data_IF_260015258385
#
_entry.id   IF_260015258385
#
_cell.length_a   1.000
_cell.length_b   1.000
_cell.length_c   1.000
_cell.angle_alpha   90.00
_cell.angle_beta   90.00
_cell.angle_gamma   90.00
#
_symmetry.space_group_name_H-M   'P 1'
#
loop_
_entity.id
_entity.type
_entity.pdbx_description
1 polymer ?
#
# COMPACT_ATOMS: atom_id res chain seq x y z
N UNK A 1 46.13 29.75 10.98
CA UNK A 1 46.26 29.45 9.50
C UNK A 1 45.80 28.18 9.12
N UNK A 2 46.03 27.04 10.00
CA UNK A 2 45.74 25.87 9.59
C UNK A 2 44.09 25.31 10.55
N UNK A 3 43.47 25.93 11.54
CA UNK A 3 42.52 26.25 12.46
C UNK A 3 41.17 26.40 11.27
N UNK A 4 41.40 27.52 11.06
CA UNK A 4 40.45 28.40 10.23
C UNK A 4 40.10 27.48 8.18
N UNK A 5 40.90 26.67 8.17
CA UNK A 5 41.34 25.46 7.08
C UNK A 5 40.17 24.33 7.13
N UNK A 6 40.86 23.92 8.94
CA UNK A 6 39.83 22.97 8.91
C UNK A 6 38.57 22.95 9.05
N UNK A 7 38.30 24.31 9.76
CA UNK A 7 36.74 24.38 10.24
C UNK A 7 36.05 24.56 9.11
N UNK A 8 36.54 25.55 7.75
CA UNK A 8 36.20 25.89 6.73
C UNK A 8 35.47 24.48 5.84
N UNK A 9 36.55 22.72 5.97
CA UNK A 9 36.69 21.92 5.17
C UNK A 9 35.22 21.04 6.07
N UNK A 10 35.10 21.47 7.16
CA UNK A 10 34.38 20.57 7.84
C UNK A 10 32.75 21.27 7.65
N UNK A 11 32.59 22.75 7.19
CA UNK A 11 31.27 23.32 7.12
C UNK A 11 31.22 22.95 5.40
N UNK A 12 32.03 23.11 4.69
CA UNK A 12 31.89 22.10 3.32
C UNK A 12 31.39 20.87 3.25
N UNK A 13 31.74 20.05 4.35
CA UNK A 13 31.00 18.31 4.25
C UNK A 13 30.01 19.23 4.71
N UNK A 14 29.48 19.30 5.63
CA UNK A 14 28.37 19.60 6.44
C UNK A 14 27.67 20.10 4.79
N UNK A 15 27.69 21.01 4.22
CA UNK A 15 26.66 21.72 3.53
C UNK A 15 26.72 20.39 2.18
N UNK A 16 27.60 19.48 1.53
CA UNK A 16 27.77 18.54 0.96
C UNK A 16 26.84 17.35 1.16
N UNK A 17 26.97 17.28 2.87
CA UNK A 17 25.50 16.45 3.36
C UNK A 17 24.14 16.98 3.02
N UNK A 18 23.95 17.80 3.53
CA UNK A 18 22.65 18.61 3.20
C UNK A 18 22.27 18.94 1.89
N UNK A 19 22.97 18.94 0.85
CA UNK A 19 22.94 18.78 -0.78
C UNK A 19 22.65 17.15 -1.26
N UNK A 20 22.41 16.61 -0.47
CA UNK A 20 22.20 15.19 -0.89
C UNK A 20 20.39 15.50 -0.77
N UNK A 21 19.88 15.70 -1.35
CA UNK A 21 18.00 16.11 -1.72
C UNK A 21 17.23 14.27 -1.18
N UNK A 22 17.41 13.90 0.18
CA UNK A 22 16.94 12.71 0.76
C UNK A 22 15.71 13.44 1.21
N UNK A 23 14.77 13.71 0.02
CA UNK A 23 13.63 13.99 1.19
C UNK A 23 12.94 12.60 1.22
N UNK A 24 12.49 12.56 2.14
CA UNK A 24 11.47 11.36 2.70
C UNK A 24 10.65 10.75 1.18
N UNK A 25 10.47 10.23 0.91
CA UNK A 25 9.48 9.66 0.05
C UNK A 25 8.17 8.91 0.72
N UNK A 26 7.59 10.31 0.90
CA UNK A 26 6.33 9.54 2.25
C UNK A 26 5.28 10.72 2.46
N UNK A 27 4.88 11.43 1.65
CA UNK A 27 3.74 12.32 1.50
C UNK A 27 2.93 12.59 0.46
N UNK A 28 2.09 11.20 0.05
CA UNK A 28 1.41 11.40 -0.38
C UNK A 28 0.27 12.42 -0.47
N UNK A 29 -0.16 13.02 -0.92
CA UNK A 29 -0.90 14.36 -1.15
C UNK A 29 -1.93 13.71 -2.11
N UNK A 30 -3.29 13.38 -1.82
CA UNK A 30 -4.47 13.56 -2.78
C UNK A 30 -4.77 14.84 -3.27
N UNK A 31 -5.33 14.90 -4.47
CA UNK A 31 -5.47 15.95 -5.30
C UNK A 31 -6.85 16.82 -4.04
N UNK A 32 -7.08 18.05 -3.91
CA UNK A 32 -7.84 18.29 -3.29
C UNK A 32 -9.27 18.60 -3.45
N UNK A 33 -9.33 18.77 -4.94
CA UNK A 33 -10.94 17.97 -5.62
C UNK A 33 -11.82 16.78 -5.20
N UNK A 34 -10.63 16.12 -4.64
CA UNK A 34 -11.33 14.44 -4.57
C UNK A 34 -11.26 14.36 -2.73
N UNK A 35 -11.41 15.60 -2.05
CA UNK A 35 -11.85 16.21 -0.74
C UNK A 35 -12.85 16.50 -0.46
N UNK A 36 -13.71 16.09 0.61
CA UNK A 36 -13.42 14.91 1.29
C UNK A 36 -14.04 13.51 0.82
N UNK A 37 -13.11 12.07 1.37
CA UNK A 37 -13.07 11.87 -0.04
C UNK A 37 -13.86 10.32 1.30
N UNK A 38 -14.95 9.66 0.38
CA UNK A 38 -16.01 8.57 1.64
C UNK A 38 -15.21 6.95 0.90
N UNK A 39 -14.69 6.38 2.11
CA UNK A 39 -14.50 5.16 1.63
C UNK A 39 -15.94 3.74 2.14
N UNK A 40 -16.39 3.35 0.80
CA UNK A 40 -17.18 2.30 0.66
C UNK A 40 -17.32 0.82 1.93
N UNK A 41 -17.25 1.17 2.97
CA UNK A 41 -17.10 -0.05 4.33
C UNK A 41 -17.44 -1.53 3.60
N UNK A 42 -18.63 -0.89 2.72
CA UNK A 42 -19.45 -2.50 2.78
C UNK A 42 -18.91 -2.90 1.72
N UNK A 43 -18.26 -2.76 0.70
CA UNK A 43 -17.23 -2.99 -0.16
C UNK A 43 -15.92 -4.20 0.03
N UNK A 44 -15.68 -3.76 1.08
CA UNK A 44 -14.03 -4.54 1.26
C UNK A 44 -14.05 -5.00 2.96
N UNK A 45 -12.76 -5.54 2.74
CA UNK A 45 -12.74 -6.89 4.22
C UNK A 45 -12.17 -5.46 4.86
N UNK A 46 -12.34 -5.59 6.62
CA UNK A 46 -12.68 -5.20 7.45
C UNK A 46 -11.12 -3.95 7.93
N UNK A 47 -10.14 -5.11 7.20
CA UNK A 47 -8.36 -5.02 6.80
C UNK A 47 -7.90 -4.07 6.39
N UNK A 48 -8.47 -4.16 4.74
CA UNK A 48 -7.90 -3.04 4.02
C UNK A 48 -9.02 -1.77 4.31
N UNK A 49 -10.23 -1.89 4.55
CA UNK A 49 -10.94 -0.39 4.94
C UNK A 49 -9.84 -0.07 6.36
N UNK A 50 -9.18 -0.12 7.12
CA UNK A 50 -8.51 -0.03 8.45
C UNK A 50 -7.15 0.54 7.72
N UNK A 51 -6.97 -0.28 6.83
CA UNK A 51 -5.53 0.16 5.97
C UNK A 51 -5.36 1.46 5.55
N UNK A 52 -6.65 1.15 4.40
CA UNK A 52 -6.88 2.51 3.62
C UNK A 52 -7.04 4.07 4.61
N UNK A 53 -8.17 4.14 5.34
CA UNK A 53 -8.08 4.48 6.27
C UNK A 53 -6.93 5.01 6.98
N UNK A 54 -5.98 4.54 7.28
CA UNK A 54 -4.86 4.99 8.17
C UNK A 54 -4.02 5.74 6.88
N UNK A 55 -3.92 4.86 5.79
CA UNK A 55 -3.06 5.23 4.84
C UNK A 55 -3.63 7.01 4.22
N UNK A 56 -4.60 7.39 3.79
CA UNK A 56 -5.55 8.52 3.29
C UNK A 56 -4.94 9.21 4.50
N UNK A 57 -4.98 9.08 6.02
CA UNK A 57 -5.00 10.37 6.64
C UNK A 57 -4.00 10.58 6.95
N UNK A 58 -2.92 9.69 6.64
CA UNK A 58 -1.45 9.73 6.68
C UNK A 58 -0.93 11.11 5.54
N UNK A 59 -1.65 10.83 4.29
CA UNK A 59 -1.76 11.38 3.36
C UNK A 59 -1.81 13.45 3.62
N UNK A 60 -2.66 13.34 4.56
CA UNK A 60 -3.30 14.48 5.15
C UNK A 60 -4.84 14.87 4.32
N UNK A 61 -5.40 13.58 3.72
CA UNK A 61 -6.64 13.93 2.94
C UNK A 61 -7.73 13.72 3.64
N UNK A 62 -8.53 14.58 3.37
CA UNK A 62 -10.35 14.67 4.49
C UNK A 62 -11.25 13.70 4.03
N UNK A 63 -11.03 12.40 5.11
CA UNK A 63 -12.54 11.60 4.98
C UNK A 63 -13.59 12.07 5.73
N UNK A 64 -14.79 11.54 4.78
CA UNK A 64 -16.01 11.40 5.62
C UNK A 64 -16.45 10.18 5.62
N UNK A 65 -17.46 9.96 6.80
CA UNK A 65 -18.38 9.07 6.98
C UNK A 65 -19.40 9.19 6.54
N UNK A 66 -20.07 9.83 5.65
CA UNK A 66 -21.22 10.31 5.17
C UNK A 66 -20.76 10.75 3.45
N UNK A 67 -21.46 9.70 2.94
CA UNK A 67 -21.47 9.49 1.10
C UNK A 67 -22.14 10.99 0.41
N UNK A 68 -23.12 11.02 0.75
CA UNK A 68 -23.85 12.26 0.97
C UNK A 68 -23.02 13.49 1.15
N UNK A 69 -21.83 14.00 1.73
CA UNK A 69 -21.20 15.15 1.94
C UNK A 69 -19.94 15.16 1.44
N UNK A 70 -19.85 13.20 1.00
CA UNK A 70 -18.37 13.32 -0.01
C UNK A 70 -18.11 14.07 -1.37
N UNK A 71 -17.33 14.65 -1.26
CA UNK A 71 -16.96 14.91 -2.92
C UNK A 71 -16.01 13.54 -3.69
N UNK A 72 -15.94 12.84 -3.37
CA UNK A 72 -15.36 11.72 -4.17
C UNK A 72 -15.86 10.04 -3.09
N UNK A 73 -15.94 9.12 -3.92
CA UNK A 73 -16.66 7.75 -3.18
C UNK A 73 -15.75 6.35 -3.84
N UNK A 74 -14.82 6.08 -3.27
CA UNK A 74 -14.12 4.84 -3.00
C UNK A 74 -14.45 3.81 -2.85
N UNK A 75 -14.81 2.92 -4.00
CA UNK A 75 -15.57 1.32 -3.61
C UNK A 75 -14.59 0.76 -4.69
N UNK A 76 -14.37 -0.94 -3.41
CA UNK A 76 -13.72 -1.88 -3.80
C UNK A 76 -14.76 -3.01 -4.11
N UNK A 77 -13.90 -3.90 -5.10
CA UNK A 77 -14.87 -5.09 -5.70
C UNK A 77 -13.81 -5.96 -5.60
N UNK A 78 -14.25 -7.59 -5.86
CA UNK A 78 -13.52 -8.48 -6.00
C UNK A 78 -12.13 -8.92 -5.33
N UNK A 79 -12.20 -8.17 -3.44
CA UNK A 79 -11.18 -8.66 -2.88
C UNK A 79 -10.91 -9.78 -3.05
N UNK A 80 -9.79 -10.60 -3.18
CA UNK A 80 -9.51 -12.08 -3.09
C UNK A 80 -8.20 -12.22 -2.75
N UNK A 81 -7.50 -13.84 -2.05
CA UNK A 81 -6.73 -13.97 -1.65
C UNK A 81 -6.31 -15.54 -2.18
N UNK A 82 -5.66 -15.84 -2.78
CA UNK A 82 -5.01 -17.29 -3.78
C UNK A 82 -3.77 -17.79 -2.79
N UNK A 83 -3.92 -18.95 -2.81
CA UNK A 83 -2.70 -19.80 -2.61
C UNK A 83 -2.42 -21.05 -3.52
N UNK A 84 -1.54 -21.34 -4.10
CA UNK A 84 -1.37 -21.71 -5.14
C UNK A 84 -0.26 -22.62 -5.19
N UNK A 85 0.11 -24.22 -4.85
CA UNK A 85 1.18 -24.46 -5.27
C UNK A 85 1.96 -24.67 -6.38
N UNK A 86 3.31 -23.60 -6.13
CA UNK A 86 4.34 -23.49 -7.04
C UNK A 86 5.76 -24.64 -7.27
N UNK A 87 5.62 -25.50 -6.64
CA UNK A 87 6.85 -26.58 -6.26
C UNK A 87 6.72 -27.50 -5.52
N UNK A 88 6.59 -29.05 -5.81
CA UNK A 88 6.67 -29.90 -4.92
C UNK A 88 7.92 -30.59 -4.81
N UNK A 89 8.30 -31.13 -3.46
CA UNK A 89 9.27 -32.13 -3.58
C UNK A 89 9.38 -33.34 -4.12
N UNK A 90 10.39 -34.27 -3.95
CA UNK A 90 10.27 -35.72 -5.23
C UNK A 90 9.25 -36.64 -4.69
N UNK A 91 8.33 -36.42 -3.41
CA UNK A 91 7.79 -37.58 -3.34
C UNK A 91 6.58 -36.37 -3.24
N UNK A 92 6.12 -35.37 -4.03
CA UNK A 92 5.21 -34.86 -4.47
C UNK A 92 4.46 -33.90 -3.69
N UNK A 93 5.08 -33.45 -2.83
CA UNK A 93 4.64 -32.61 -1.11
C UNK A 93 4.64 -31.09 -1.76
N UNK A 94 4.09 -30.65 -1.54
CA UNK A 94 4.44 -28.62 -1.23
C UNK A 94 5.34 -28.40 -0.90
N UNK A 95 6.21 -27.55 -1.22
CA UNK A 95 7.34 -26.64 -1.18
C UNK A 95 7.25 -25.47 -0.93
N UNK A 96 7.10 -25.31 -2.12
CA UNK A 96 6.23 -23.11 -2.33
C UNK A 96 5.03 -23.02 -2.83
N UNK A 97 4.44 -22.01 -2.14
CA UNK A 97 3.37 -21.23 -2.75
C UNK A 97 3.26 -20.39 -2.97
N UNK A 98 2.56 -20.33 -3.99
CA UNK A 98 2.84 -18.30 -4.45
C UNK A 98 1.20 -17.95 -4.00
N UNK A 99 1.15 -16.65 -3.23
CA UNK A 99 0.18 -15.93 -2.79
C UNK A 99 -0.25 -14.94 -3.60
N UNK A 100 -1.22 -14.74 -3.80
CA UNK A 100 -2.21 -13.70 -4.43
C UNK A 100 -2.66 -12.66 -3.92
N UNK A 101 -3.27 -11.86 -3.19
CA UNK A 101 -3.91 -10.66 -3.33
C UNK A 101 -4.23 -9.40 -4.16
N UNK A 102 -5.48 -9.72 -4.49
CA UNK A 102 -6.38 -8.74 -5.97
C UNK A 102 -7.58 -8.45 -5.38
N UNK A 103 -7.83 -6.71 -5.60
CA UNK A 103 -9.00 -6.37 -5.89
C UNK A 103 -9.19 -5.64 -6.69
N UNK A 104 -10.31 -5.17 -7.07
CA UNK A 104 -10.39 -3.68 -8.38
C UNK A 104 -11.26 -2.54 -7.38
N UNK A 105 -10.79 -1.65 -7.79
CA UNK A 105 -11.13 -0.26 -7.28
C UNK A 105 -12.21 0.43 -8.32
N UNK A 106 -13.03 1.40 -7.87
CA UNK A 106 -13.25 2.31 -8.75
C UNK A 106 -13.72 3.65 -7.81
N UNK A 107 -12.89 4.54 -8.51
CA UNK A 107 -13.38 6.20 -7.83
C UNK A 107 -14.50 6.82 -8.44
N UNK A 108 -15.26 7.38 -7.88
CA UNK A 108 -16.17 8.35 -8.63
C UNK A 108 -16.65 9.51 -7.81
N UNK A 109 -16.55 10.59 -8.47
CA UNK A 109 -16.43 12.18 -8.30
C UNK A 109 -17.46 12.80 -8.98
N UNK A 110 -18.66 13.10 -8.39
CA UNK A 110 -19.35 14.41 -8.49
C UNK A 110 -20.39 13.20 -9.31
N UNK A 111 -20.48 12.19 -9.09
CA UNK A 111 -21.28 11.09 -9.86
C UNK A 111 -20.97 10.33 -10.70
N UNK A 112 -19.44 10.64 -11.56
CA UNK A 112 -18.74 10.20 -12.13
C UNK A 112 -17.68 9.46 -12.02
N UNK A 113 -17.55 8.15 -12.83
CA UNK A 113 -16.07 7.54 -12.58
C UNK A 113 -15.13 8.53 -13.32
N UNK A 114 -14.06 8.60 -12.09
CA UNK A 114 -12.86 9.12 -12.57
C UNK A 114 -11.41 7.99 -12.45
N UNK A 115 -12.06 6.84 -12.48
CA UNK A 115 -11.30 5.51 -11.99
C UNK A 115 -12.35 4.50 -12.38
N UNK A 116 -12.25 3.92 -13.52
CA UNK A 116 -13.61 2.98 -13.75
C UNK A 116 -12.49 1.67 -13.65
N UNK A 117 -13.02 0.77 -12.55
CA UNK A 117 -12.54 -0.71 -12.45
C UNK A 117 -10.76 -1.12 -12.60
N UNK A 118 -9.90 -0.30 -11.91
CA UNK A 118 -8.76 -0.24 -11.88
C UNK A 118 -8.09 -1.56 -10.76
N UNK A 119 -7.40 -2.41 -11.45
CA UNK A 119 -6.94 -3.59 -10.59
C UNK A 119 -5.99 -3.71 -10.24
N UNK A 120 -5.30 -4.07 -8.76
CA UNK A 120 -4.35 -3.91 -8.03
C UNK A 120 -3.95 -5.62 -8.06
N UNK A 121 -2.95 -6.44 -8.07
CA UNK A 121 -2.56 -7.41 -7.99
C UNK A 121 -1.17 -7.23 -7.27
N UNK A 122 -1.10 -8.20 -5.90
CA UNK A 122 0.31 -8.84 -5.01
C UNK A 122 0.44 -9.70 -5.70
N UNK A 123 2.13 -10.01 -5.60
CA UNK A 123 2.08 -11.84 -5.92
C UNK A 123 3.23 -11.93 -4.73
N UNK A 124 3.35 -12.49 -3.37
CA UNK A 124 4.74 -13.34 -2.57
C UNK A 124 4.87 -14.84 -2.98
N UNK A 125 5.66 -15.38 -2.77
CA UNK A 125 6.02 -16.37 -2.88
C UNK A 125 6.72 -17.05 -1.02
N UNK A 126 5.83 -17.91 -0.36
CA UNK A 126 6.17 -18.70 0.81
C UNK A 126 6.45 -20.31 0.71
N UNK A 127 8.29 -20.09 1.17
CA UNK A 127 8.14 -21.37 1.14
C UNK A 127 7.86 -22.32 2.38
N UNK A 128 7.42 -23.39 2.00
CA UNK A 128 6.86 -24.98 3.01
C UNK A 128 7.51 -25.10 3.74
N UNK A 129 8.00 -25.88 4.92
CA UNK A 129 8.46 -26.50 5.93
C UNK A 129 7.53 -27.32 6.11
N UNK A 130 7.13 -28.40 5.97
CA UNK A 130 6.22 -29.75 6.40
C UNK A 130 6.50 -29.99 7.53
N UNK A 131 7.82 -29.26 8.67
CA UNK A 131 7.89 -29.70 9.67
C UNK A 131 7.34 -28.93 10.81
N UNK A 132 7.07 -27.02 10.50
CA UNK A 132 6.91 -26.32 10.92
C UNK A 132 5.33 -25.67 10.30
N UNK A 133 4.17 -26.22 10.06
CA UNK A 133 2.57 -26.38 9.90
C UNK A 133 2.32 -25.03 10.15
N UNK A 134 2.65 -25.09 11.73
CA UNK A 134 1.95 -23.66 12.83
C UNK A 134 2.08 -22.79 12.01
N UNK A 135 3.73 -22.47 12.37
CA UNK A 135 4.26 -21.25 11.90
C UNK A 135 4.36 -20.77 10.33
N UNK A 136 3.56 -21.57 9.54
CA UNK A 136 3.47 -21.52 8.15
C UNK A 136 2.12 -20.95 7.83
N UNK A 137 1.15 -21.14 8.73
CA UNK A 137 -0.37 -20.32 8.81
C UNK A 137 0.05 -19.47 9.30
N UNK A 138 0.52 -18.65 10.07
CA UNK A 138 1.25 -17.25 10.88
C UNK A 138 1.98 -16.91 9.65
N UNK A 139 2.41 -17.15 9.18
CA UNK A 139 3.43 -16.42 7.90
C UNK A 139 3.32 -16.31 7.12
N UNK A 140 1.74 -17.21 6.67
CA UNK A 140 0.54 -16.97 5.21
C UNK A 140 0.02 -15.22 5.93
N UNK A 141 -0.76 -15.72 6.93
CA UNK A 141 -1.56 -14.33 7.07
C UNK A 141 -0.65 -13.30 7.60
N UNK A 142 0.71 -13.13 8.09
CA UNK A 142 1.43 -12.04 8.09
C UNK A 142 1.41 -11.74 6.72
N UNK A 143 2.21 -12.24 5.83
CA UNK A 143 2.30 -11.64 4.25
C UNK A 143 0.86 -11.54 3.39
N UNK A 144 -0.02 -12.00 3.77
CA UNK A 144 -1.15 -11.03 3.16
C UNK A 144 -1.62 -10.04 3.82
N UNK A 145 -1.29 -9.76 5.46
CA UNK A 145 -1.38 -8.28 5.76
C UNK A 145 -0.75 -7.30 5.32
N UNK A 146 0.78 -7.67 4.93
CA UNK A 146 1.95 -7.51 4.41
C UNK A 146 1.35 -6.40 3.29
N UNK A 147 0.94 -7.45 2.41
CA UNK A 147 0.20 -7.25 0.86
C UNK A 147 -0.77 -5.97 0.74
N UNK A 148 -1.85 -6.43 1.77
CA UNK A 148 -3.03 -5.37 2.05
C UNK A 148 -1.87 -4.02 2.23
N UNK A 149 -1.53 -3.70 3.14
CA UNK A 149 -0.51 -2.65 3.35
C UNK A 149 0.36 -1.98 2.40
N UNK A 150 0.44 -2.95 1.76
CA UNK A 150 0.84 -2.14 -0.05
C UNK A 150 0.62 -1.67 -0.36
N UNK A 151 -0.42 -2.58 -0.80
CA UNK A 151 -1.72 -1.86 -1.76
C UNK A 151 -2.42 -1.17 -2.08
N UNK A 152 -2.51 -0.46 -0.58
CA UNK A 152 -3.17 0.55 -0.21
C UNK A 152 -2.38 2.21 -0.60
N UNK A 153 -1.18 1.73 -0.39
CA UNK A 153 -0.36 2.76 -1.21
C UNK A 153 -0.10 2.60 -2.57
N UNK A 154 -0.28 1.74 -3.07
CA UNK A 154 -0.65 1.66 -4.57
C UNK A 154 -2.28 2.18 -5.21
N UNK A 155 -2.72 2.40 -4.55
CA UNK A 155 -4.16 2.61 -4.41
C UNK A 155 -4.06 4.41 -4.60
N UNK A 156 -3.32 4.61 -3.26
CA UNK A 156 -2.94 6.23 -3.16
C UNK A 156 -1.85 6.82 -4.52
N UNK A 157 -1.25 5.64 -4.76
CA UNK A 157 -0.24 6.60 -6.69
C UNK A 157 -1.41 6.69 -7.52
N UNK A 158 -2.73 5.86 -7.27
CA UNK A 158 -3.06 6.18 -8.78
C UNK A 158 -3.83 7.16 -8.53
N UNK A 159 -4.59 7.78 -7.25
CA UNK A 159 -5.75 8.75 -6.88
C UNK A 159 -4.54 10.25 -6.94
N UNK A 160 -3.47 10.48 -6.69
CA UNK A 160 -2.55 11.33 -7.18
C UNK A 160 -2.42 11.88 -8.68
N UNK A 161 -2.22 10.66 -9.65
CA UNK A 161 -2.07 10.99 -10.41
C UNK A 161 -3.29 11.29 -11.83
N UNK A 162 -4.69 11.91 -10.79
CA UNK A 162 -5.47 12.79 -11.39
C UNK A 162 -5.49 14.10 -11.07
#
# INVERSE_FOLDING_TARGET
>A
MMRHLRVLSLVFLVCTLAACGFQLRGAYSLPEHLSPLYLDKDSMSLLLYKELRSTINASGAELTEDEATAASVLEISRENKTRDVISVDTLGRAREFRLVYRFTFTLKAYEEAVIDKSNIELTRNLLFNPEAVLGVAEETEYIYRDMIRDSTGLVLLRLQAL
#
